data_IF_920180782986
#
_entry.id   IF_920180782986
#
_cell.length_a   1.000
_cell.length_b   1.000
_cell.length_c   1.000
_cell.angle_alpha   90.00
_cell.angle_beta   90.00
_cell.angle_gamma   90.00
#
_symmetry.space_group_name_H-M   'P 1'
#
loop_
_entity.id
_entity.type
_entity.pdbx_description
1 polymer ?
#
# COMPACT_ATOMS: atom_id res chain seq x y z
N UNK A 1 9.13 -13.14 -8.35
CA UNK A 1 10.57 -13.82 -8.21
C UNK A 1 10.67 -13.95 -6.60
N UNK A 2 11.36 -14.51 -5.71
CA UNK A 2 11.02 -15.05 -4.40
C UNK A 2 11.97 -13.81 -3.70
N UNK A 3 13.00 -13.17 -4.57
CA UNK A 3 13.93 -12.16 -3.94
C UNK A 3 13.08 -11.16 -4.16
N UNK A 4 11.67 -10.58 -4.28
CA UNK A 4 11.22 -9.14 -4.40
C UNK A 4 10.15 -9.63 -2.93
N UNK A 5 9.98 -10.50 -2.29
CA UNK A 5 9.19 -9.89 -1.09
C UNK A 5 10.15 -9.71 0.36
N UNK A 6 9.31 -8.35 0.43
CA UNK A 6 10.34 -7.92 2.11
C UNK A 6 8.93 -8.38 2.96
N UNK A 7 9.46 -8.68 3.96
CA UNK A 7 8.37 -8.83 5.27
C UNK A 7 8.74 -7.38 6.33
N UNK A 8 7.85 -7.62 7.44
CA UNK A 8 7.50 -6.38 8.56
C UNK A 8 8.94 -5.86 8.82
N UNK A 9 9.89 -7.04 9.29
CA UNK A 9 10.92 -6.59 10.06
C UNK A 9 11.96 -6.23 9.10
N UNK A 10 11.80 -6.59 7.80
CA UNK A 10 13.05 -6.14 6.87
C UNK A 10 12.51 -4.68 6.37
N UNK A 11 11.40 -4.43 6.16
CA UNK A 11 10.70 -3.26 6.06
C UNK A 11 10.90 -1.96 7.22
N UNK A 12 11.01 -2.34 8.12
CA UNK A 12 11.61 -1.66 9.83
C UNK A 12 12.54 -0.84 9.25
N UNK A 13 13.98 -2.08 9.08
CA UNK A 13 14.99 -2.36 8.73
C UNK A 13 15.47 -1.27 7.36
N UNK A 14 14.91 -1.45 6.49
CA UNK A 14 14.71 -0.33 5.07
C UNK A 14 14.28 0.86 6.11
N UNK A 15 13.58 1.53 6.69
CA UNK A 15 12.98 2.72 6.81
C UNK A 15 12.35 3.50 6.01
N UNK A 16 13.32 4.57 5.92
CA UNK A 16 12.84 5.54 4.51
C UNK A 16 13.09 5.09 3.58
N UNK A 17 14.28 4.04 2.80
CA UNK A 17 14.12 3.32 1.85
C UNK A 17 12.81 2.34 1.13
N UNK A 18 12.03 2.38 1.99
CA UNK A 18 10.86 1.88 1.21
C UNK A 18 10.16 2.74 0.47
N UNK A 19 10.09 3.97 0.29
CA UNK A 19 9.52 4.85 -0.45
C UNK A 19 10.33 4.56 -1.87
N UNK A 20 11.92 3.79 -1.98
CA UNK A 20 12.16 3.81 -3.46
C UNK A 20 12.05 2.45 -3.79
N UNK A 21 11.59 1.45 -3.05
CA UNK A 21 11.17 0.00 -3.88
C UNK A 21 10.43 0.39 -4.98
N UNK A 22 10.70 -0.80 -6.09
CA UNK A 22 9.88 -0.40 -7.24
C UNK A 22 8.84 -1.29 -6.86
N UNK A 23 7.68 -1.30 -8.20
CA UNK A 23 6.02 -1.48 -7.83
C UNK A 23 6.54 -3.01 -8.08
N UNK A 24 7.45 -4.15 -8.20
CA UNK A 24 7.63 -5.33 -7.97
C UNK A 24 7.89 -5.59 -6.35
N UNK A 25 8.77 -5.19 -5.67
CA UNK A 25 8.76 -5.01 -4.67
C UNK A 25 7.16 -4.89 -4.01
N UNK A 26 6.93 -3.48 -4.48
CA UNK A 26 5.55 -3.87 -3.51
C UNK A 26 4.08 -4.58 -3.55
N UNK A 27 4.42 -5.13 -5.03
CA UNK A 27 3.01 -6.16 -5.37
C UNK A 27 3.11 -7.28 -4.62
N UNK A 28 4.78 -8.07 -4.59
CA UNK A 28 5.00 -9.06 -4.18
C UNK A 28 5.07 -9.07 -2.42
N UNK A 29 5.03 -8.14 -1.95
CA UNK A 29 5.06 -8.24 -0.41
C UNK A 29 3.55 -7.40 -0.29
N UNK A 30 2.51 -7.22 -0.95
CA UNK A 30 1.35 -7.14 -0.98
C UNK A 30 0.97 -6.17 0.63
N UNK A 31 0.21 -6.34 1.26
CA UNK A 31 0.10 -5.31 2.28
C UNK A 31 0.63 -5.58 3.48
N UNK A 32 2.14 -5.72 3.62
CA UNK A 32 3.23 -5.78 4.28
C UNK A 32 3.19 -4.49 4.48
N UNK A 33 4.07 -3.95 3.28
CA UNK A 33 4.61 -2.29 3.13
C UNK A 33 3.46 -1.33 3.30
N UNK A 34 2.26 -1.36 3.29
CA UNK A 34 1.41 -0.15 3.36
C UNK A 34 1.47 1.03 4.20
N UNK A 35 1.69 0.26 5.54
CA UNK A 35 1.73 1.37 6.48
C UNK A 35 3.03 1.83 6.24
N UNK A 36 4.18 1.77 6.24
CA UNK A 36 5.51 2.13 5.86
C UNK A 36 5.25 3.22 4.70
N UNK A 37 4.48 2.66 3.61
CA UNK A 37 4.62 3.45 2.08
C UNK A 37 3.39 4.56 2.51
N UNK A 38 2.74 4.69 3.39
CA UNK A 38 1.77 5.34 3.85
C UNK A 38 2.46 6.84 4.59
N UNK A 39 3.83 6.78 5.14
CA UNK A 39 4.60 7.44 5.65
C UNK A 39 5.91 8.18 4.22
N UNK A 40 5.65 8.16 3.03
CA UNK A 40 6.29 8.23 1.72
C UNK A 40 5.63 9.45 1.41
N UNK A 41 6.16 10.54 0.81
CA UNK A 41 5.70 12.02 0.46
C UNK A 41 4.85 12.09 -0.98
N UNK A 42 5.83 11.23 -2.08
CA UNK A 42 5.60 10.99 -3.29
C UNK A 42 5.71 9.36 -4.08
N UNK A 43 4.97 9.16 -4.81
CA UNK A 43 5.23 8.05 -5.87
C UNK A 43 5.96 8.00 -7.33
N UNK A 44 6.23 6.97 -7.56
CA UNK A 44 6.53 6.88 -9.35
C UNK A 44 5.00 6.51 -9.74
N UNK A 45 4.90 7.00 -11.33
CA UNK A 45 3.81 6.00 -11.61
C UNK A 45 3.68 4.47 -11.26
N UNK A 46 4.26 3.81 -11.39
CA UNK A 46 4.54 2.19 -11.35
C UNK A 46 4.24 1.68 -10.23
N UNK A 47 4.88 2.43 -9.02
CA UNK A 47 4.31 2.56 -7.70
C UNK A 47 2.90 2.39 -7.15
N UNK A 48 2.46 3.77 -7.69
CA UNK A 48 1.19 3.86 -7.29
C UNK A 48 0.24 2.85 -7.94
N UNK A 49 0.63 2.60 -9.53
CA UNK A 49 -0.38 1.58 -10.03
C UNK A 49 -0.13 -0.27 -8.94
N UNK A 50 0.86 -0.06 -8.42
CA UNK A 50 1.46 -1.29 -8.05
C UNK A 50 1.12 -1.15 -6.15
N UNK A 51 0.45 -0.02 -5.73
CA UNK A 51 -0.16 -0.01 -4.30
C UNK A 51 -1.57 -0.14 -4.82
N UNK A 52 -2.01 0.41 -6.15
CA UNK A 52 -3.29 0.24 -6.20
C UNK A 52 -4.14 -1.25 -6.14
N UNK A 53 -2.70 -2.19 -7.15
CA UNK A 53 -2.92 -3.54 -7.28
C UNK A 53 -3.21 -4.29 -5.73
N UNK A 54 -2.48 -3.90 -5.14
CA UNK A 54 -2.33 -4.53 -3.94
C UNK A 54 -3.84 -4.01 -2.74
N UNK A 55 -3.70 -2.50 -2.92
CA UNK A 55 -5.07 -2.46 -1.80
C UNK A 55 -6.58 -2.86 -2.45
N UNK A 56 -6.55 -3.24 -3.89
CA UNK A 56 -7.87 -3.67 -4.66
C UNK A 56 -7.99 -5.17 -4.30
N UNK A 57 -6.65 -5.67 -4.63
CA UNK A 57 -6.63 -7.10 -3.73
C UNK A 57 -7.75 -7.48 -2.82
N UNK A 58 -8.03 -6.58 -1.98
CA UNK A 58 -8.26 -6.80 -0.30
C UNK A 58 -7.51 -8.55 0.40
N UNK A 59 -6.37 -9.04 -0.35
CA UNK A 59 -5.85 -9.32 0.30
C UNK A 59 -4.83 -8.82 0.99
N UNK A 60 -4.90 -7.82 2.10
CA UNK A 60 -4.22 -7.48 3.07
C UNK A 60 -4.77 -7.28 4.75
N UNK A 61 -4.23 -6.96 5.71
CA UNK A 61 -4.92 -7.06 6.73
C UNK A 61 -5.72 -5.48 7.07
N UNK A 62 -5.95 -4.88 6.32
CA UNK A 62 -6.87 -3.94 6.06
C UNK A 62 -8.22 -4.62 5.39
N UNK A 63 -8.11 -5.97 4.73
CA UNK A 63 -9.04 -6.18 3.68
C UNK A 63 -9.57 -5.38 2.48
N UNK A 64 -10.86 -5.55 1.96
CA UNK A 64 -10.79 -4.80 0.69
C UNK A 64 -11.18 -3.65 1.10
N UNK A 65 -11.31 -2.38 0.01
CA UNK A 65 -12.26 -1.49 0.22
C UNK A 65 -13.22 -0.94 1.02
N UNK A 66 -14.19 -1.89 0.50
CA UNK A 66 -15.57 -1.88 0.77
C UNK A 66 -15.72 -2.23 2.89
N UNK A 67 -14.98 -2.77 2.74
CA UNK A 67 -14.92 -3.03 4.53
C UNK A 67 -13.29 -1.76 5.19
N UNK A 68 -13.33 -1.12 4.74
CA UNK A 68 -12.59 0.03 5.28
C UNK A 68 -13.36 1.10 6.30
N UNK A 69 -12.64 1.18 7.38
CA UNK A 69 -13.46 2.03 8.51
C UNK A 69 -11.89 3.27 8.48
N UNK A 70 -13.13 4.52 9.17
CA UNK A 70 -12.35 5.46 9.63
C UNK A 70 -10.34 5.27 9.98
N UNK A 71 -11.02 4.43 10.79
CA UNK A 71 -9.44 4.08 11.33
C UNK A 71 -8.62 3.42 10.58
N UNK A 72 -8.99 2.70 9.46
CA UNK A 72 -8.18 2.05 8.14
C UNK A 72 -7.71 3.32 7.50
N UNK A 73 -8.82 4.30 7.25
CA UNK A 73 -8.46 5.50 6.44
C UNK A 73 -7.40 5.92 7.18
N UNK A 74 -7.11 6.50 8.54
CA UNK A 74 -6.11 7.21 9.16
C UNK A 74 -4.86 6.59 9.00
N UNK A 75 -4.80 4.83 9.17
CA UNK A 75 -3.90 4.47 9.15
C UNK A 75 -3.13 4.74 7.44
N UNK A 76 -3.87 4.72 6.41
CA UNK A 76 -3.64 4.90 4.92
C UNK A 76 -3.38 5.87 4.50
N UNK A 77 -3.87 7.21 5.45
CA UNK A 77 -3.74 8.78 5.11
C UNK A 77 -2.84 8.58 3.64
N UNK A 78 -1.17 8.91 3.72
CA UNK A 78 -0.54 8.85 2.72
C UNK A 78 -0.43 8.33 1.77
N UNK A 79 -1.49 7.50 1.49
CA UNK A 79 -2.20 6.71 0.00
C UNK A 79 -3.44 7.01 0.34
N UNK A 80 -3.94 8.17 0.33
CA UNK A 80 -5.59 8.51 0.13
C UNK A 80 -5.18 9.51 -1.92
N UNK A 81 -4.31 10.01 -1.74
CA UNK A 81 -3.85 10.65 -2.88
C UNK A 81 -4.12 9.55 -4.14
N UNK A 82 -3.10 8.10 -3.71
CA UNK A 82 -2.92 7.19 -4.42
C UNK A 82 -4.62 6.22 -5.01
N UNK A 83 -5.41 6.57 -4.02
CA UNK A 83 -6.34 5.37 -4.20
C UNK A 83 -6.81 5.01 -6.00
N UNK A 84 -7.46 6.48 -6.24
CA UNK A 84 -8.29 6.68 -7.62
C UNK A 84 -9.28 6.17 -7.28
N UNK A 85 -10.04 6.46 -8.27
CA UNK A 85 -11.89 6.18 -8.53
C UNK A 85 -12.75 5.14 -8.16
N UNK A 86 -11.85 4.20 -8.37
CA UNK A 86 -11.97 2.71 -8.56
C UNK A 86 -11.60 2.17 -7.23
N UNK A 87 -11.47 2.81 -6.25
CA UNK A 87 -11.15 2.23 -4.84
C UNK A 87 -12.05 3.11 -3.72
N UNK A 88 -11.97 4.77 -4.51
CA UNK A 88 -12.61 5.66 -3.39
C UNK A 88 -14.04 5.32 -3.30
N UNK A 89 -14.89 4.86 -4.68
CA UNK A 89 -15.88 4.68 -4.42
C UNK A 89 -16.74 3.45 -4.19
N UNK A 90 -15.62 2.53 -3.32
CA UNK A 90 -16.20 1.21 -2.60
C UNK A 90 -15.54 1.44 -1.54
N UNK A 91 -15.04 2.95 -1.31
CA UNK A 91 -15.63 3.18 0.18
C UNK A 91 -16.61 3.40 0.59
N UNK A 92 -17.11 2.86 2.39
CA UNK A 92 -18.38 3.11 2.88
C UNK A 92 -18.33 4.71 3.66
N UNK A 93 -19.58 4.88 3.37
CA UNK A 93 -20.05 6.08 3.27
C UNK A 93 -20.11 6.60 4.62
#
# INVERSE_FOLDING_TARGET
VPGTRINQTNAEILGWLVCELDGDYIRSSGGTLLKDLSQCGSFLPEQEEAIRDVLSSGNTTFGPPSAWSAFTLSELSGLIPVLGPSILQQIPK
#
